data_IF_393074562486
#
_entry.id   IF_393074562486
#
_cell.length_a   1.000
_cell.length_b   1.000
_cell.length_c   1.000
_cell.angle_alpha   90.00
_cell.angle_beta   90.00
_cell.angle_gamma   90.00
#
_symmetry.space_group_name_H-M   'P 1'
#
loop_
_entity.id
_entity.type
_entity.pdbx_description
1 polymer ?
#
# COMPACT_ATOMS: atom_id res chain seq x y z
N UNK A 1 -2.59 43.11 21.42
CA UNK A 1 -1.64 41.99 20.59
C UNK A 1 -2.52 41.17 20.33
N UNK A 2 -2.50 40.63 18.46
CA UNK A 2 -3.13 39.67 18.28
C UNK A 2 -2.55 38.14 18.31
N UNK A 3 -3.43 37.42 18.35
CA UNK A 3 -3.12 36.03 19.31
C UNK A 3 -2.51 35.35 17.67
N UNK A 4 -1.35 34.31 17.94
CA UNK A 4 -0.79 33.73 16.49
C UNK A 4 -1.52 32.55 16.77
N UNK A 5 -2.16 32.04 17.25
CA UNK A 5 -3.23 31.06 17.56
C UNK A 5 -4.44 30.73 17.00
N UNK A 6 -4.82 32.47 16.38
CA UNK A 6 -5.94 32.67 15.81
C UNK A 6 -6.06 32.92 14.31
N UNK A 7 -7.06 32.42 13.08
CA UNK A 7 -6.57 33.19 11.99
C UNK A 7 -6.81 34.61 11.66
N UNK A 8 -5.47 34.81 10.79
CA UNK A 8 -5.70 36.11 10.49
C UNK A 8 -5.64 36.17 8.85
N UNK A 9 -6.67 36.80 8.43
CA UNK A 9 -7.46 36.89 7.20
C UNK A 9 -5.71 37.46 6.35
N UNK A 10 -4.98 38.55 6.84
CA UNK A 10 -4.68 39.34 6.36
C UNK A 10 -2.98 38.84 6.16
N UNK A 11 -2.62 37.91 6.65
CA UNK A 11 -1.47 37.11 7.00
C UNK A 11 -1.08 36.17 5.03
N UNK A 12 -0.22 36.27 4.99
CA UNK A 12 0.61 35.70 3.86
C UNK A 12 1.09 34.24 3.68
N UNK A 13 1.25 33.78 4.94
CA UNK A 13 1.55 32.29 5.60
C UNK A 13 0.87 32.02 6.31
N UNK A 14 -0.26 31.33 6.57
CA UNK A 14 -1.20 30.65 6.96
C UNK A 14 -0.84 29.11 7.36
N UNK A 15 -0.70 28.42 8.40
CA UNK A 15 -0.54 26.79 8.16
C UNK A 15 -1.91 26.56 8.97
N UNK A 16 -2.86 25.08 8.61
CA UNK A 16 -3.78 24.70 8.75
C UNK A 16 -3.29 23.30 9.39
N UNK A 17 -3.70 23.64 10.62
CA UNK A 17 -3.41 22.62 11.79
C UNK A 17 -4.91 22.09 12.39
N UNK A 18 -4.83 20.93 13.28
CA UNK A 18 -5.71 20.19 13.79
C UNK A 18 -7.19 19.45 13.23
N UNK A 19 -7.83 19.42 13.06
CA UNK A 19 -9.16 19.41 12.17
C UNK A 19 -8.83 19.70 10.72
N UNK A 20 -8.94 21.12 10.46
CA UNK A 20 -8.49 21.58 9.37
C UNK A 20 -7.21 21.17 8.44
N UNK A 21 -6.28 20.69 9.06
CA UNK A 21 -4.79 20.71 8.44
C UNK A 21 -4.79 18.87 8.39
N UNK A 22 -5.24 18.22 8.99
CA UNK A 22 -5.64 16.66 8.80
C UNK A 22 -4.14 15.99 9.27
N UNK A 23 -3.47 17.50 10.04
CA UNK A 23 -2.01 16.69 10.44
C UNK A 23 -1.76 15.37 11.47
N UNK A 24 -1.02 14.50 10.95
CA UNK A 24 -1.11 13.04 11.14
C UNK A 24 0.29 13.15 12.09
N UNK A 25 0.07 11.83 13.01
CA UNK A 25 1.79 11.69 13.83
C UNK A 25 2.95 11.41 12.94
N UNK A 26 2.64 11.18 11.43
CA UNK A 26 3.97 11.16 10.96
C UNK A 26 4.04 12.63 9.66
N UNK A 27 3.30 13.71 9.90
CA UNK A 27 3.20 14.99 9.21
C UNK A 27 4.27 15.13 10.22
N UNK A 28 3.69 15.37 11.74
CA UNK A 28 4.92 15.71 12.51
C UNK A 28 5.96 15.26 12.71
N UNK A 29 5.99 13.83 12.44
CA UNK A 29 7.46 13.29 12.66
C UNK A 29 8.23 13.77 11.47
N UNK A 30 7.67 14.05 10.10
CA UNK A 30 8.35 14.20 9.29
C UNK A 30 8.68 16.18 9.33
N UNK A 31 7.75 16.85 9.59
CA UNK A 31 8.18 18.26 10.04
C UNK A 31 9.49 18.04 11.43
N UNK A 32 9.57 17.44 12.07
CA UNK A 32 11.19 16.85 12.69
C UNK A 32 12.17 16.80 12.16
N UNK A 33 12.20 15.62 11.74
CA UNK A 33 12.87 15.23 10.63
C UNK A 33 13.32 16.17 9.60
N UNK A 34 12.84 17.06 8.64
CA UNK A 34 12.39 18.09 7.85
C UNK A 34 13.45 19.28 8.55
N UNK A 35 13.13 19.34 9.63
CA UNK A 35 13.97 20.54 10.53
C UNK A 35 15.25 20.50 10.90
N UNK A 36 15.60 18.97 11.13
CA UNK A 36 17.19 18.79 11.28
C UNK A 36 17.53 18.80 9.78
N UNK A 37 17.49 18.96 8.99
CA UNK A 37 17.78 18.70 8.01
C UNK A 37 18.29 20.58 7.26
N UNK A 38 17.06 20.90 7.56
CA UNK A 38 17.11 22.48 7.30
C UNK A 38 18.13 23.14 8.23
N UNK A 39 18.44 23.25 9.28
CA UNK A 39 19.43 23.33 9.99
C UNK A 39 20.81 23.17 10.12
N UNK A 40 21.10 22.01 9.69
CA UNK A 40 22.26 21.07 9.23
C UNK A 40 22.26 21.75 8.14
N UNK A 41 21.92 22.30 7.05
CA UNK A 41 22.22 22.92 5.60
C UNK A 41 22.31 24.24 6.09
N UNK A 42 21.87 25.02 6.81
CA UNK A 42 22.34 26.02 7.66
C UNK A 42 23.43 26.59 7.83
N UNK A 43 24.46 25.41 8.54
CA UNK A 43 25.75 25.31 9.44
C UNK A 43 26.37 25.27 8.02
N UNK A 44 25.90 24.61 6.91
CA UNK A 44 26.87 24.65 5.69
C UNK A 44 26.97 25.64 4.73
N UNK A 45 25.95 25.97 4.85
CA UNK A 45 25.61 27.28 3.44
C UNK A 45 25.36 28.81 4.50
N UNK A 46 25.78 28.88 5.75
CA UNK A 46 25.17 29.92 6.03
C UNK A 46 26.30 30.46 7.16
N UNK A 47 27.05 31.54 7.74
CA UNK A 47 27.70 31.85 8.96
C UNK A 47 27.11 31.73 10.43
N UNK A 48 26.35 30.29 10.39
CA UNK A 48 25.34 30.29 11.39
C UNK A 48 26.48 29.47 12.38
N UNK A 49 26.12 29.53 14.10
CA UNK A 49 26.61 29.14 15.15
C UNK A 49 26.20 27.62 15.01
N UNK A 50 27.41 26.87 15.41
CA UNK A 50 27.14 25.57 15.28
C UNK A 50 26.66 24.88 16.83
N UNK A 51 27.55 25.97 18.02
CA UNK A 51 27.11 25.42 19.07
C UNK A 51 25.24 26.56 19.33
N UNK A 52 25.11 26.90 18.81
CA UNK A 52 23.46 27.50 18.85
C UNK A 52 22.58 26.68 18.18
N UNK A 53 23.40 26.05 17.29
CA UNK A 53 22.16 24.93 16.66
C UNK A 53 22.78 23.58 17.18
N UNK A 54 23.65 22.91 18.17
CA UNK A 54 23.00 21.90 18.28
C UNK A 54 22.49 21.03 19.16
N UNK A 55 21.73 21.88 20.00
CA UNK A 55 20.59 21.30 20.94
C UNK A 55 19.63 21.39 20.25
N UNK A 56 18.94 22.51 19.66
CA UNK A 56 17.73 21.87 18.34
C UNK A 56 17.84 21.12 17.24
N UNK A 57 19.00 20.96 16.99
CA UNK A 57 19.47 19.84 15.56
C UNK A 57 19.05 18.30 16.60
N UNK A 58 19.56 18.21 17.66
CA UNK A 58 19.46 17.15 18.21
C UNK A 58 18.19 16.52 19.04
N UNK A 59 17.70 17.80 19.38
CA UNK A 59 16.66 17.54 20.26
C UNK A 59 15.91 17.42 19.07
N UNK A 60 15.33 17.70 17.89
CA UNK A 60 14.78 17.03 16.75
C UNK A 60 15.05 16.04 16.05
N UNK A 61 16.47 15.24 15.67
CA UNK A 61 16.42 14.50 15.77
C UNK A 61 15.80 13.23 16.62
N UNK A 62 16.40 13.11 17.47
CA UNK A 62 15.75 12.39 19.03
C UNK A 62 14.38 12.32 19.03
N UNK A 63 13.21 13.70 18.70
CA UNK A 63 11.81 13.38 18.52
C UNK A 63 11.85 12.67 17.75
N UNK A 64 12.04 13.06 16.12
CA UNK A 64 11.84 12.41 15.07
C UNK A 64 11.93 10.75 15.15
N UNK A 65 13.23 10.37 15.61
CA UNK A 65 13.16 8.81 16.19
C UNK A 65 11.93 8.48 17.23
N UNK A 66 11.77 8.71 18.53
CA UNK A 66 10.86 8.75 18.81
C UNK A 66 9.68 8.72 18.51
N UNK A 67 9.24 9.70 17.51
CA UNK A 67 7.94 9.70 17.02
C UNK A 67 7.84 8.93 16.07
N UNK A 68 8.73 7.97 15.60
CA UNK A 68 8.66 6.83 14.37
C UNK A 68 9.14 5.40 15.24
N UNK A 69 9.03 5.38 16.32
CA UNK A 69 8.71 3.92 17.34
C UNK A 69 7.49 4.13 17.25
N UNK A 70 7.16 5.75 18.14
CA UNK A 70 5.30 5.34 18.81
C UNK A 70 4.54 4.93 16.95
N UNK A 71 5.16 5.75 16.32
CA UNK A 71 4.32 4.93 14.53
C UNK A 71 4.52 3.62 14.55
N UNK A 72 5.55 3.34 14.59
CA UNK A 72 5.93 1.39 14.41
C UNK A 72 4.96 0.57 15.24
N UNK A 73 4.92 1.19 16.44
CA UNK A 73 4.39 0.29 18.10
C UNK A 73 2.97 0.38 17.41
N UNK A 74 1.81 1.82 17.16
CA UNK A 74 0.92 1.86 16.86
C UNK A 74 0.65 0.90 15.59
N UNK A 75 0.84 0.76 14.48
CA UNK A 75 0.79 -0.38 13.40
C UNK A 75 0.74 -1.33 13.81
N UNK A 76 1.80 -2.23 14.40
CA UNK A 76 2.04 -3.30 15.03
C UNK A 76 0.65 -3.65 15.99
N UNK A 77 0.04 -2.82 16.67
CA UNK A 77 -1.14 -2.89 17.11
C UNK A 77 -1.63 -3.15 16.29
N UNK A 78 -2.12 -2.25 15.57
CA UNK A 78 -3.33 -2.49 14.47
C UNK A 78 -3.36 -3.85 13.35
N UNK A 79 -1.92 -4.49 12.87
CA UNK A 79 -1.84 -5.78 12.90
C UNK A 79 -2.49 -6.70 13.78
N UNK A 80 -1.99 -6.48 14.67
CA UNK A 80 -3.15 -7.86 15.84
C UNK A 80 -4.13 -7.63 15.78
N UNK A 81 -4.53 -6.20 15.74
CA UNK A 81 -6.45 -6.30 15.85
C UNK A 81 -6.75 -6.33 14.23
N UNK A 82 -6.05 -6.35 13.42
CA UNK A 82 -6.11 -7.24 11.79
C UNK A 82 -6.48 -8.42 11.90
N UNK A 83 -5.28 -9.42 12.42
CA UNK A 83 -5.29 -10.86 12.83
C UNK A 83 -6.28 -10.95 13.57
N UNK A 84 -7.35 -10.10 14.43
CA UNK A 84 -8.30 -10.97 15.44
C UNK A 84 -7.45 -10.94 16.61
N UNK A 85 -6.58 -10.65 17.38
CA UNK A 85 -6.02 -11.01 18.24
C UNK A 85 -6.59 -10.10 19.32
N UNK A 86 -7.07 -11.03 20.69
CA UNK A 86 -8.37 -10.09 21.04
C UNK A 86 -7.23 -10.10 22.43
N UNK A 87 -7.27 -8.83 23.09
CA UNK A 87 -6.77 -8.54 24.41
C UNK A 87 -7.89 -7.42 25.15
N UNK A 88 -7.70 -7.49 26.30
CA UNK A 88 -8.62 -7.01 27.44
C UNK A 88 -9.25 -5.31 27.63
N UNK A 89 -9.90 -5.24 27.44
CA UNK A 89 -9.47 -3.47 27.52
C UNK A 89 -8.68 -2.65 28.31
N UNK A 90 -8.47 -3.16 29.67
CA UNK A 90 -7.98 -3.11 30.77
C UNK A 90 -6.11 -2.88 30.01
N UNK A 91 -5.72 -4.30 29.51
CA UNK A 91 -4.75 -4.10 29.12
C UNK A 91 -4.25 -3.02 27.84
N UNK A 92 -5.39 -2.90 26.40
CA UNK A 92 -5.16 -1.83 25.92
C UNK A 92 -5.29 -0.66 26.57
N UNK A 93 -5.98 -0.30 27.35
CA UNK A 93 -5.73 1.25 28.52
C UNK A 93 -4.23 1.35 28.91
N UNK A 94 -3.61 0.18 29.50
CA UNK A 94 -2.49 0.06 29.59
C UNK A 94 -1.84 0.32 29.15
N UNK A 95 -1.46 -0.58 27.88
CA UNK A 95 -0.34 -0.52 27.43
C UNK A 95 -0.70 1.29 26.56
N UNK A 96 -1.53 1.82 26.29
CA UNK A 96 -2.10 3.19 25.51
C UNK A 96 -0.87 4.07 26.44
N UNK A 97 -0.89 3.95 27.87
CA UNK A 97 -0.64 4.70 28.68
C UNK A 97 0.69 4.58 28.71
N UNK A 98 1.45 3.29 28.75
CA UNK A 98 2.84 3.33 28.32
C UNK A 98 3.73 3.95 27.43
N UNK A 99 3.13 3.59 25.97
CA UNK A 99 3.10 4.24 25.10
C UNK A 99 3.39 6.27 25.39
N UNK A 100 3.18 6.57 26.05
CA UNK A 100 3.37 8.21 26.51
C UNK A 100 4.61 8.52 26.63
N UNK A 101 5.37 7.08 27.14
CA UNK A 101 6.70 7.39 27.55
C UNK A 101 7.56 8.71 26.55
N UNK A 102 8.80 9.19 26.99
CA UNK A 102 9.37 9.72 26.34
C UNK A 102 11.06 8.55 25.65
N UNK A 103 11.09 7.50 26.57
CA UNK A 103 12.16 6.48 26.36
C UNK A 103 12.37 5.81 25.28
N UNK A 104 13.47 6.20 24.40
CA UNK A 104 13.30 5.81 23.43
C UNK A 104 13.62 4.36 23.57
N UNK A 105 14.40 3.77 24.71
CA UNK A 105 15.17 2.58 24.96
C UNK A 105 13.51 1.43 25.14
N UNK A 106 12.88 1.93 26.07
CA UNK A 106 11.30 1.55 26.32
C UNK A 106 10.66 1.31 25.02
N UNK A 107 10.49 2.30 24.28
CA UNK A 107 10.01 2.57 22.92
C UNK A 107 10.38 1.32 21.80
N UNK A 108 11.40 1.18 21.83
CA UNK A 108 11.89 0.41 20.86
C UNK A 108 11.89 -1.11 21.53
N UNK A 109 12.09 -1.52 23.05
CA UNK A 109 12.27 -2.95 23.21
C UNK A 109 10.66 -3.24 23.24
N UNK A 110 9.70 -2.16 23.28
CA UNK A 110 7.77 -2.17 23.22
C UNK A 110 7.67 -2.20 21.97
N UNK A 111 8.31 -1.90 20.61
CA UNK A 111 8.26 -2.48 19.23
C UNK A 111 8.80 -3.91 18.94
N UNK A 112 9.68 -4.25 19.93
CA UNK A 112 10.22 -5.49 19.99
C UNK A 112 9.45 -6.74 19.98
N UNK A 113 7.90 -6.34 21.11
CA UNK A 113 7.65 -7.50 21.57
C UNK A 113 6.74 -7.93 20.68
N UNK A 114 6.26 -7.22 19.96
CA UNK A 114 5.73 -7.53 18.61
C UNK A 114 5.98 -7.62 17.24
N UNK A 115 7.55 -7.13 17.16
CA UNK A 115 7.65 -7.62 15.80
C UNK A 115 7.37 -8.79 15.27
N UNK A 116 7.39 -9.81 16.04
CA UNK A 116 6.54 -11.28 15.03
C UNK A 116 5.43 -11.72 14.59
N UNK A 117 4.46 -10.50 14.93
CA UNK A 117 3.42 -10.32 14.28
C UNK A 117 2.82 -10.89 12.76
N UNK A 118 4.03 -10.60 12.21
CA UNK A 118 4.28 -10.92 10.75
C UNK A 118 5.83 -11.16 10.53
N UNK A 119 6.06 -12.15 9.82
CA UNK A 119 7.40 -13.40 9.85
C UNK A 119 8.43 -12.38 8.97
N UNK A 120 7.55 -11.72 8.10
CA UNK A 120 8.80 -10.48 7.58
C UNK A 120 9.17 -9.02 8.05
N UNK A 121 8.34 -9.34 9.27
CA UNK A 121 8.76 -7.80 10.02
C UNK A 121 10.38 -7.63 10.87
N UNK A 122 10.23 -9.14 10.91
CA UNK A 122 11.97 -8.96 11.77
C UNK A 122 13.27 -8.45 11.31
N UNK A 123 13.05 -8.61 10.02
CA UNK A 123 14.25 -8.37 8.85
C UNK A 123 13.94 -6.60 8.97
N UNK A 124 12.78 -5.98 9.30
CA UNK A 124 12.76 -3.98 9.07
C UNK A 124 13.24 -3.71 10.13
N UNK A 125 13.82 -4.58 11.28
CA UNK A 125 14.36 -4.12 12.38
C UNK A 125 16.08 -4.00 13.08
N UNK A 126 16.42 -4.97 12.01
CA UNK A 126 18.02 -4.98 11.87
C UNK A 126 18.99 -3.77 12.21
N UNK A 127 19.28 -3.68 12.96
CA UNK A 127 20.49 -2.39 13.11
C UNK A 127 20.14 -1.23 13.93
N UNK A 128 18.90 -1.28 14.02
CA UNK A 128 17.78 0.18 14.21
C UNK A 128 18.18 0.60 15.50
N UNK A 129 18.59 -0.66 16.43
CA UNK A 129 18.70 -0.29 17.97
C UNK A 129 20.11 0.19 18.29
N UNK A 130 21.66 -0.40 17.38
CA UNK A 130 22.74 0.24 17.56
C UNK A 130 22.59 1.63 16.83
N UNK A 131 21.63 1.96 15.83
CA UNK A 131 21.58 3.39 15.17
C UNK A 131 21.06 4.51 16.30
N UNK A 132 19.90 4.33 17.09
CA UNK A 132 19.55 5.16 18.24
C UNK A 132 19.82 4.52 20.06
N UNK A 133 20.61 3.76 20.23
CA UNK A 133 20.82 3.35 21.32
C UNK A 133 21.65 4.75 22.08
N UNK A 134 22.68 5.43 21.23
CA UNK A 134 23.21 6.89 22.05
C UNK A 134 22.58 7.45 22.17
N UNK A 135 21.12 7.88 21.81
CA UNK A 135 19.89 8.72 22.46
C UNK A 135 18.98 7.61 24.01
N UNK A 136 19.70 6.82 24.32
CA UNK A 136 18.90 5.88 25.69
C UNK A 136 19.21 6.90 26.99
N UNK A 137 20.36 7.40 27.12
CA UNK A 137 20.64 8.70 28.42
C UNK A 137 19.63 9.49 28.49
N UNK A 138 18.93 10.10 27.48
CA UNK A 138 17.57 10.98 27.79
C UNK A 138 16.46 10.47 27.85
N UNK A 139 15.94 9.73 29.09
CA UNK A 139 14.80 9.16 29.05
C UNK A 139 13.35 9.88 28.75
N UNK A 140 13.57 11.10 29.34
CA UNK A 140 12.81 12.19 29.77
C UNK A 140 12.49 13.11 28.57
N UNK A 141 13.62 12.82 27.70
CA UNK A 141 13.48 13.93 26.13
C UNK A 141 13.83 15.59 26.58
N UNK A 142 14.74 15.78 27.78
CA UNK A 142 14.66 16.88 27.90
C UNK A 142 16.56 17.64 28.18
N UNK A 143 17.34 16.03 27.57
CA UNK A 143 18.61 16.66 27.86
C UNK A 143 19.37 17.82 26.83
N UNK A 144 18.63 18.22 25.53
CA UNK A 144 18.64 18.83 24.99
C UNK A 144 17.31 20.15 24.82
N UNK A 145 17.06 20.20 25.18
CA UNK A 145 15.72 21.55 25.73
C UNK A 145 16.15 22.46 26.86
N UNK A 146 16.83 21.31 28.04
CA UNK A 146 17.67 22.23 29.38
C UNK A 146 18.82 22.32 29.76
N UNK A 147 19.64 22.70 30.16
CA UNK A 147 20.83 23.20 31.39
C UNK A 147 20.89 21.56 32.28
N UNK A 148 20.11 21.86 33.25
CA UNK A 148 20.27 21.19 34.15
C UNK A 148 18.95 19.67 34.20
N UNK A 149 19.20 18.78 34.89
CA UNK A 149 18.00 17.99 34.90
C UNK A 149 17.21 18.12 36.50
N UNK A 150 16.23 17.41 36.60
CA UNK A 150 15.08 17.41 37.66
C UNK A 150 16.25 17.37 39.18
N UNK A 151 17.34 17.39 39.31
CA UNK A 151 18.17 16.64 40.27
C UNK A 151 19.22 17.92 40.70
N UNK A 152 19.05 19.17 39.59
CA UNK A 152 19.67 20.54 39.19
C UNK A 152 21.25 20.26 38.62
N UNK A 153 21.30 18.91 38.26
CA UNK A 153 22.12 18.28 37.69
C UNK A 153 22.51 18.93 36.29
N UNK A 154 24.06 19.71 35.57
CA UNK A 154 23.71 19.73 34.25
C UNK A 154 24.00 18.25 33.18
N UNK A 155 23.05 17.93 32.18
CA UNK A 155 22.84 17.38 31.62
C UNK A 155 24.05 16.65 30.56
N UNK A 156 24.31 17.46 30.12
CA UNK A 156 25.94 17.03 29.17
C UNK A 156 26.66 16.79 30.26
N UNK A 157 27.27 17.34 31.15
CA UNK A 157 28.35 17.24 31.88
C UNK A 157 27.86 15.07 32.68
N UNK A 158 27.06 15.47 33.18
CA UNK A 158 26.39 13.66 34.09
C UNK A 158 26.40 13.02 32.76
N UNK A 159 26.38 12.93 31.87
CA UNK A 159 26.48 12.13 30.64
C UNK A 159 27.88 11.94 29.91
N UNK A 160 28.99 12.77 30.22
CA UNK A 160 30.00 13.00 29.83
C UNK A 160 30.32 13.09 28.06
N UNK A 161 29.30 14.41 28.05
CA UNK A 161 29.48 14.48 26.87
C UNK A 161 29.75 15.82 26.45
N UNK A 162 31.05 16.15 25.83
CA UNK A 162 31.47 17.41 25.68
C UNK A 162 31.86 18.06 24.48
N UNK A 163 31.34 17.00 23.31
CA UNK A 163 31.26 17.40 21.90
C UNK A 163 30.49 16.47 21.12
N UNK A 164 29.74 16.85 20.58
CA UNK A 164 28.70 16.52 19.27
C UNK A 164 29.00 16.80 17.81
N UNK A 165 29.64 15.34 16.93
CA UNK A 165 30.07 15.94 15.54
C UNK A 165 28.43 15.84 15.15
N UNK A 166 28.46 16.88 14.29
CA UNK A 166 26.89 17.62 13.85
C UNK A 166 27.19 16.28 12.11
N UNK A 167 28.09 16.18 11.87
CA UNK A 167 28.22 15.57 10.33
C UNK A 167 28.14 13.68 10.49
N UNK A 168 28.72 13.44 11.74
CA UNK A 168 28.26 12.46 12.17
C UNK A 168 26.63 12.27 12.30
N UNK A 169 26.37 13.23 13.55
CA UNK A 169 24.78 12.96 13.48
C UNK A 169 24.04 12.92 12.28
N UNK A 170 24.06 13.81 11.46
CA UNK A 170 23.69 13.86 9.90
C UNK A 170 23.55 12.43 9.13
N UNK A 171 24.74 11.78 8.71
CA UNK A 171 24.52 10.70 8.47
C UNK A 171 23.59 9.58 9.27
N UNK A 172 23.94 9.38 10.94
CA UNK A 172 23.30 8.46 11.37
C UNK A 172 22.14 8.74 11.12
N UNK A 173 21.61 10.17 11.77
CA UNK A 173 19.96 10.55 11.23
C UNK A 173 19.78 10.25 10.15
N UNK A 174 20.13 10.43 8.94
CA UNK A 174 19.51 10.14 7.68
C UNK A 174 19.36 8.44 7.39
N UNK A 175 20.77 8.00 7.94
CA UNK A 175 20.61 6.26 8.10
C UNK A 175 19.30 5.82 8.41
N UNK A 176 19.23 5.92 9.93
CA UNK A 176 17.92 5.17 10.80
C UNK A 176 16.78 6.12 10.52
N UNK A 177 16.41 7.47 10.09
CA UNK A 177 15.04 7.61 9.28
C UNK A 177 14.91 6.60 8.22
N UNK A 178 15.57 6.63 6.85
CA UNK A 178 15.41 5.40 5.94
C UNK A 178 14.86 4.35 6.41
N UNK A 179 15.66 3.39 7.17
CA UNK A 179 15.29 3.01 7.84
C UNK A 179 13.57 2.39 8.42
N UNK A 180 13.23 3.44 9.57
CA UNK A 180 11.93 3.75 10.02
C UNK A 180 11.07 4.17 8.53
N UNK A 181 11.28 4.93 7.42
CA UNK A 181 10.50 4.96 5.98
C UNK A 181 10.35 3.55 5.63
N UNK A 182 11.06 2.87 5.47
CA UNK A 182 10.99 1.76 4.99
C UNK A 182 9.93 0.63 5.60
N UNK A 183 10.03 0.92 7.06
CA UNK A 183 9.42 0.19 8.34
C UNK A 183 7.95 0.32 8.16
N UNK A 184 8.42 1.58 8.72
CA UNK A 184 6.21 2.39 8.49
C UNK A 184 5.83 1.98 6.96
N UNK A 185 6.56 2.18 6.11
CA UNK A 185 5.53 1.89 4.69
C UNK A 185 5.42 0.60 4.65
N UNK A 186 6.18 -0.46 5.02
CA UNK A 186 5.81 -1.82 5.05
C UNK A 186 4.65 -2.55 6.16
N UNK A 187 4.99 -1.43 6.84
CA UNK A 187 3.60 -1.94 7.96
C UNK A 187 2.15 -1.73 7.67
N UNK A 188 2.25 -0.77 7.12
CA UNK A 188 1.24 0.25 6.25
C UNK A 188 0.67 -1.00 5.01
N UNK A 189 1.52 -1.06 4.35
CA UNK A 189 1.20 -2.42 3.06
C UNK A 189 0.80 -3.75 4.15
N UNK A 190 1.30 -3.88 4.97
CA UNK A 190 0.88 -5.31 5.88
C UNK A 190 -0.61 -5.14 6.20
N UNK A 191 -0.84 -3.77 6.72
CA UNK A 191 -2.39 -3.31 7.67
C UNK A 191 -2.96 -3.30 6.38
N UNK A 192 -2.87 -2.87 4.94
CA UNK A 192 -4.37 -3.32 3.99
C UNK A 192 -3.84 -4.55 3.39
N UNK A 193 -3.27 -5.14 3.29
CA UNK A 193 -3.26 -6.85 3.57
C UNK A 193 -3.90 -7.62 3.85
N UNK A 194 -3.62 -7.30 5.52
CA UNK A 194 -4.41 -8.34 6.33
C UNK A 194 -6.21 -7.59 6.56
N UNK A 195 -6.31 -5.78 5.71
CA UNK A 195 -7.55 -6.01 5.58
C UNK A 195 -8.46 -6.35 5.03
N UNK A 196 -7.93 -7.35 4.07
CA UNK A 196 -8.63 -8.40 3.10
C UNK A 196 -8.94 -9.25 3.45
N UNK A 197 -8.41 -9.83 4.80
CA UNK A 197 -8.99 -10.76 5.36
C UNK A 197 -8.40 -12.35 4.78
N UNK A 198 -7.47 -12.25 3.52
CA UNK A 198 -7.07 -13.61 3.42
C UNK A 198 -5.55 -14.02 3.21
N UNK A 199 -5.36 -14.56 4.80
CA UNK A 199 -5.10 -14.77 5.75
C UNK A 199 -5.15 -16.16 6.88
N UNK A 200 -3.92 -16.83 7.26
CA UNK A 200 -3.90 -17.48 8.29
C UNK A 200 -3.30 -17.40 9.85
N UNK A 201 -3.20 -18.05 10.81
CA UNK A 201 -2.68 -17.59 12.14
C UNK A 201 -1.34 -16.91 12.00
N UNK A 202 -0.74 -17.72 10.59
CA UNK A 202 0.80 -17.34 10.65
C UNK A 202 1.20 -17.09 9.14
N UNK A 203 0.69 -17.18 7.86
CA UNK A 203 0.53 -17.24 6.81
C UNK A 203 -0.27 -15.82 6.62
N UNK A 204 0.71 -14.74 5.91
CA UNK A 204 0.36 -13.94 4.99
C UNK A 204 -0.62 -13.84 3.69
N UNK A 205 -1.19 -12.68 3.31
CA UNK A 205 -1.81 -13.42 2.20
C UNK A 205 -0.71 -13.40 0.74
N UNK A 206 0.03 -12.72 0.88
CA UNK A 206 1.43 -13.12 0.16
C UNK A 206 2.08 -14.50 0.07
N UNK A 207 2.11 -15.20 1.37
CA UNK A 207 2.57 -16.16 1.48
C UNK A 207 1.52 -17.60 1.10
N UNK A 208 0.18 -16.89 1.27
CA UNK A 208 -0.45 -18.19 0.57
C UNK A 208 -0.97 -17.81 -1.04
N UNK A 209 -0.49 -16.79 -1.74
CA UNK A 209 -0.44 -16.67 -3.09
C UNK A 209 1.44 -17.13 -3.61
N UNK A 210 1.77 -17.74 -2.57
CA UNK A 210 3.17 -18.04 -3.13
C UNK A 210 2.73 -19.70 -2.74
N UNK A 211 2.40 -20.09 -2.11
CA UNK A 211 2.04 -21.68 -1.84
C UNK A 211 1.08 -22.11 -3.15
N UNK A 212 0.58 -21.29 -3.29
CA UNK A 212 -0.81 -21.41 -4.20
C UNK A 212 -0.45 -21.82 -5.47
N UNK A 213 1.17 -20.71 -5.77
CA UNK A 213 2.04 -21.26 -7.01
C UNK A 213 2.59 -22.56 -7.04
N UNK A 214 3.33 -23.40 -5.80
CA UNK A 214 4.16 -24.14 -5.81
C UNK A 214 2.96 -25.16 -6.06
N UNK A 215 1.47 -25.73 -5.37
CA UNK A 215 0.63 -26.45 -5.41
C UNK A 215 0.14 -26.92 -6.96
N UNK A 216 0.45 -28.34 -7.27
CA UNK A 216 -0.16 -29.01 -8.61
C UNK A 216 -1.53 -29.19 -8.77
N UNK A 217 -1.79 -28.98 -9.97
CA UNK A 217 -2.83 -28.88 -10.28
C UNK A 217 -4.17 -29.61 -9.25
N UNK A 218 -5.66 -29.24 -9.20
CA UNK A 218 -6.47 -29.79 -8.27
C UNK A 218 -6.66 -31.15 -8.67
N UNK A 219 -6.46 -31.53 -9.40
CA UNK A 219 -6.59 -33.05 -10.08
C UNK A 219 -5.38 -33.89 -9.95
N UNK A 220 -4.09 -33.65 -9.49
CA UNK A 220 -3.21 -34.29 -9.17
C UNK A 220 -3.13 -34.39 -7.72
N UNK A 221 -4.21 -34.03 -6.80
CA UNK A 221 -3.73 -33.79 -5.56
C UNK A 221 -4.11 -35.33 -4.88
N UNK A 222 -4.98 -36.39 -5.44
CA UNK A 222 -4.77 -37.77 -4.95
C UNK A 222 -3.45 -38.24 -5.26
N UNK A 223 -2.47 -38.06 -5.51
CA UNK A 223 -0.99 -38.36 -6.19
C UNK A 223 -0.45 -38.64 -5.06
N UNK A 224 0.90 -39.06 -5.15
CA UNK A 224 1.90 -38.90 -4.21
C UNK A 224 2.99 -37.40 -4.26
N UNK A 225 3.01 -37.16 -5.60
CA UNK A 225 3.38 -35.52 -6.09
C UNK A 225 2.43 -34.21 -4.63
N UNK A 226 1.19 -34.54 -4.61
CA UNK A 226 0.40 -33.50 -3.51
C UNK A 226 1.31 -33.84 -2.22
N UNK A 227 1.50 -34.96 -1.79
CA UNK A 227 1.86 -35.11 -0.58
C UNK A 227 3.25 -34.68 -0.21
N UNK A 228 4.16 -34.93 -0.80
CA UNK A 228 5.45 -34.57 -1.14
C UNK A 228 5.94 -32.62 -0.90
N UNK A 229 4.96 -31.90 -1.78
CA UNK A 229 4.69 -30.75 -2.09
C UNK A 229 3.89 -30.22 -0.66
N UNK A 230 2.82 -31.27 0.07
CA UNK A 230 2.42 -30.43 1.38
C UNK A 230 3.68 -30.60 2.31
N UNK A 231 4.57 -31.92 2.73
CA UNK A 231 5.58 -32.03 3.16
C UNK A 231 6.35 -30.60 3.13
N UNK A 232 7.13 -30.67 2.12
CA UNK A 232 7.98 -29.06 1.39
C UNK A 232 7.30 -27.98 2.22
N UNK A 233 6.27 -27.65 2.09
CA UNK A 233 5.25 -26.53 2.18
C UNK A 233 5.62 -26.63 3.83
N UNK A 234 5.06 -27.60 4.45
CA UNK A 234 5.34 -27.81 5.77
C UNK A 234 6.21 -27.58 6.31
N UNK A 235 7.36 -27.61 6.31
CA UNK A 235 8.44 -27.48 6.37
C UNK A 235 9.33 -26.22 6.49
N UNK A 236 8.84 -25.52 4.61
CA UNK A 236 9.38 -23.91 4.84
C UNK A 236 8.28 -23.24 5.45
N UNK A 237 7.55 -23.39 5.65
CA UNK A 237 6.58 -22.50 6.71
C UNK A 237 6.53 -22.72 7.87
N UNK A 238 7.27 -23.92 8.24
CA UNK A 238 6.74 -24.24 9.83
C UNK A 238 5.58 -24.70 10.24
N UNK A 239 4.65 -24.97 9.27
CA UNK A 239 3.06 -25.14 9.37
C UNK A 239 2.95 -26.96 10.13
N UNK A 240 1.17 -26.80 11.09
CA UNK A 240 0.70 -27.69 11.38
C UNK A 240 0.00 -28.18 10.04
N UNK A 241 -0.05 -29.45 10.05
CA UNK A 241 -1.46 -30.00 9.41
C UNK A 241 -2.97 -29.20 8.90
N UNK A 242 -3.01 -28.53 9.98
CA UNK A 242 -4.53 -27.99 10.76
C UNK A 242 -4.90 -26.85 9.35
N UNK A 243 -3.12 -26.27 9.87
CA UNK A 243 -3.20 -24.59 9.33
C UNK A 243 -3.05 -24.58 7.67
N UNK A 244 -2.04 -25.56 7.17
CA UNK A 244 -1.93 -26.16 5.97
C UNK A 244 -2.69 -26.15 5.19
N UNK A 245 -4.17 -27.33 6.10
CA UNK A 245 -5.52 -27.45 5.80
C UNK A 245 -6.30 -25.54 5.18
N UNK A 246 -6.58 -25.36 6.04
CA UNK A 246 -6.94 -23.97 6.46
C UNK A 246 -6.75 -22.99 4.98
N UNK A 247 -4.91 -22.85 5.01
CA UNK A 247 -4.64 -22.36 3.85
C UNK A 247 -5.04 -22.93 2.28
N UNK A 248 -5.22 -24.11 1.96
CA UNK A 248 -5.83 -24.55 0.68
C UNK A 248 -7.01 -24.37 0.64
N UNK A 249 -7.62 -24.26 1.79
CA UNK A 249 -9.42 -24.19 2.11
C UNK A 249 -9.34 -22.52 1.45
N UNK A 250 -9.02 -21.53 1.91
CA UNK A 250 -8.76 -20.30 1.61
C UNK A 250 -8.56 -20.18 -0.30
N UNK A 251 -7.09 -20.89 0.00
CA UNK A 251 -6.55 -21.18 -1.93
C UNK A 251 -7.90 -21.43 -2.90
N UNK A 252 -8.47 -22.51 -2.73
CA UNK A 252 -9.77 -22.99 -3.29
C UNK A 252 -11.09 -21.82 -3.44
N UNK A 253 -10.92 -20.86 -2.57
CA UNK A 253 -12.40 -19.86 -2.56
C UNK A 253 -11.90 -18.64 -3.07
N UNK A 254 -10.38 -18.53 -2.73
CA UNK A 254 -9.79 -17.41 -3.86
C UNK A 254 -9.37 -17.31 -5.01
N UNK A 255 -10.32 -16.00 -5.81
CA UNK A 255 -10.34 -16.27 -7.42
C UNK A 255 -9.51 -15.79 -8.03
N UNK A 256 -8.40 -15.33 -7.45
CA UNK A 256 -7.06 -15.47 -8.47
C UNK A 256 -5.95 -16.62 -7.62
N UNK A 257 -6.12 -16.96 -6.65
CA UNK A 257 -4.93 -18.26 -6.08
C UNK A 257 -5.65 -19.84 -6.75
N UNK A 258 -7.07 -19.76 -6.59
CA UNK A 258 -7.81 -20.99 -6.79
C UNK A 258 -7.74 -21.48 -8.83
N UNK A 259 -7.16 -20.37 -9.34
CA UNK A 259 -7.17 -20.58 -10.58
C UNK A 259 -5.11 -20.78 -10.86
N UNK A 260 -4.60 -20.47 -10.21
CA UNK A 260 -2.75 -21.02 -9.86
C UNK A 260 -3.00 -22.97 -9.85
N UNK A 261 -4.44 -23.50 -9.35
CA UNK A 261 -4.09 -24.67 -9.27
C UNK A 261 -5.69 -25.45 -9.93
N UNK A 262 -6.05 -24.70 -11.15
CA UNK A 262 -6.75 -25.16 -12.66
C UNK A 262 -8.09 -25.13 -12.07
N UNK A 263 -8.45 -24.31 -10.77
CA UNK A 263 -9.83 -24.12 -10.26
C UNK A 263 -10.52 -22.82 -10.69
N UNK A 264 -10.65 -22.29 -11.69
CA UNK A 264 -10.69 -21.11 -11.94
C UNK A 264 -12.79 -21.03 -11.30
N UNK A 265 -12.10 -19.38 -11.22
CA UNK A 265 -13.96 -19.12 -10.17
C UNK A 265 -14.33 -17.88 -11.06
N UNK A 266 -15.35 -18.17 -12.08
CA UNK A 266 -15.48 -17.43 -13.32
C UNK A 266 -16.52 -16.55 -12.44
N UNK A 267 -16.11 -14.71 -13.36
CA UNK A 267 -16.54 -13.92 -12.52
C UNK A 267 -17.69 -13.21 -13.61
N UNK A 268 -19.13 -13.12 -13.19
CA UNK A 268 -19.78 -12.38 -14.88
C UNK A 268 -19.96 -13.89 -15.49
N UNK A 269 -20.83 -13.00 -16.76
CA UNK A 269 -21.04 -14.00 -17.37
C UNK A 269 -21.15 -13.51 -18.48
N UNK A 270 -19.89 -14.03 -18.94
CA UNK A 270 -19.27 -13.06 -20.62
C UNK A 270 -19.27 -14.62 -21.62
N UNK A 271 -19.79 -14.30 -22.97
CA UNK A 271 -20.13 -15.47 -24.26
C UNK A 271 -18.58 -14.85 -24.57
N UNK A 272 -18.42 -16.26 -25.21
CA UNK A 272 -17.27 -15.79 -26.17
C UNK A 272 -17.71 -14.98 -27.51
N UNK A 273 -18.77 -15.35 -28.23
CA UNK A 273 -19.08 -14.21 -29.27
C UNK A 273 -19.12 -12.77 -28.60
N UNK A 274 -19.81 -12.24 -27.27
CA UNK A 274 -19.73 -11.17 -26.85
C UNK A 274 -18.05 -10.56 -26.51
N UNK A 275 -17.21 -11.19 -26.82
CA UNK A 275 -15.97 -11.44 -26.58
C UNK A 275 -15.40 -11.23 -28.11
N UNK A 276 -16.01 -11.39 -29.06
CA UNK A 276 -15.57 -11.53 -30.00
C UNK A 276 -16.04 -10.06 -30.77
N UNK A 277 -17.10 -9.52 -30.45
CA UNK A 277 -17.75 -8.62 -30.65
C UNK A 277 -17.00 -6.89 -30.12
N UNK A 278 -16.78 -7.46 -28.78
CA UNK A 278 -15.87 -6.37 -28.19
C UNK A 278 -14.70 -6.65 -28.82
N UNK A 279 -13.67 -7.43 -29.09
CA UNK A 279 -12.31 -7.58 -30.03
C UNK A 279 -12.61 -6.72 -31.27
N UNK A 280 -13.41 -6.88 -32.24
CA UNK A 280 -14.34 -6.31 -33.53
C UNK A 280 -14.49 -5.06 -33.22
N UNK A 281 -15.21 -4.31 -31.88
CA UNK A 281 -15.35 -3.03 -31.73
C UNK A 281 -13.78 -2.18 -31.36
N UNK A 282 -12.86 -3.22 -30.90
CA UNK A 282 -11.69 -2.51 -30.51
C UNK A 282 -10.66 -2.42 -32.04
N UNK A 283 -10.56 -3.09 -32.36
CA UNK A 283 -10.10 -2.98 -33.69
C UNK A 283 -10.66 -1.90 -35.18
N UNK A 284 -12.37 -1.64 -34.55
CA UNK A 284 -12.48 -0.93 -35.75
C UNK A 284 -12.02 0.47 -35.19
N UNK A 285 -11.93 0.77 -33.71
CA UNK A 285 -11.26 2.21 -33.24
C UNK A 285 -10.38 2.41 -33.30
N UNK A 286 -9.30 1.27 -33.34
CA UNK A 286 -7.81 1.24 -33.52
C UNK A 286 -7.14 1.56 -35.20
N UNK A 287 -8.10 0.58 -36.10
CA UNK A 287 -8.19 1.54 -37.25
C UNK A 287 -8.48 3.09 -37.51
N UNK A 288 -9.74 3.43 -36.88
CA UNK A 288 -10.12 4.42 -37.21
C UNK A 288 -9.33 6.05 -36.09
N UNK A 289 -8.97 5.84 -35.28
CA UNK A 289 -7.68 5.98 -34.76
C UNK A 289 -6.62 6.89 -35.05
N UNK A 290 -6.11 5.68 -36.17
CA UNK A 290 -4.82 5.75 -36.86
C UNK A 290 -4.86 6.61 -38.28
N UNK A 291 -6.26 6.50 -38.60
CA UNK A 291 -6.44 7.06 -39.85
C UNK A 291 -6.47 8.86 -39.45
N UNK A 292 -7.07 9.45 -38.42
CA UNK A 292 -7.26 10.43 -37.59
C UNK A 292 -5.87 11.20 -37.25
N UNK A 293 -4.67 10.56 -36.73
CA UNK A 293 -3.52 10.65 -36.75
C UNK A 293 -2.74 11.52 -38.00
N UNK A 294 -3.13 11.08 -38.95
CA UNK A 294 -2.41 11.73 -40.90
C UNK A 294 -3.21 12.68 -41.46
N UNK A 295 -4.72 13.40 -40.29
CA UNK A 295 -4.93 14.37 -40.57
C UNK A 295 -5.16 15.82 -39.47
N UNK A 296 -4.88 17.31 -40.03
CA UNK A 296 -4.65 18.07 -39.06
C UNK A 296 -5.98 18.64 -38.75
N UNK A 297 -6.20 18.54 -37.60
CA UNK A 297 -7.87 18.97 -37.21
C UNK A 297 -8.74 20.09 -38.10
N UNK A 298 -9.66 19.32 -38.39
CA UNK A 298 -10.62 19.73 -38.79
C UNK A 298 -11.35 19.35 -37.50
N UNK A 299 -12.69 20.04 -37.28
CA UNK A 299 -13.36 20.31 -36.39
C UNK A 299 -14.83 19.22 -36.19
N UNK A 300 -15.17 18.61 -35.65
CA UNK A 300 -16.23 17.55 -35.56
C UNK A 300 -17.50 17.93 -36.32
N UNK A 301 -17.41 16.91 -37.74
CA UNK A 301 -18.48 17.11 -38.59
C UNK A 301 -19.52 16.77 -38.06
N UNK A 302 -20.95 17.09 -37.93
CA UNK A 302 -22.08 16.36 -37.10
C UNK A 302 -22.19 14.82 -37.48
N UNK A 303 -22.10 15.24 -38.81
CA UNK A 303 -22.48 13.82 -39.78
C UNK A 303 -21.36 12.55 -39.44
N UNK A 304 -20.00 12.80 -38.86
CA UNK A 304 -18.89 12.36 -38.50
C UNK A 304 -19.86 11.66 -36.70
N UNK A 305 -20.17 12.34 -35.99
CA UNK A 305 -20.37 12.50 -35.10
C UNK A 305 -21.82 11.68 -34.88
N UNK A 306 -22.41 11.56 -35.62
CA UNK A 306 -24.15 10.35 -35.74
C UNK A 306 -23.87 9.23 -36.45
N UNK A 307 -22.80 8.95 -37.55
CA UNK A 307 -22.43 7.80 -37.93
C UNK A 307 -21.65 7.27 -36.73
N UNK A 308 -20.81 7.92 -36.17
CA UNK A 308 -20.09 7.05 -34.80
C UNK A 308 -21.11 6.85 -33.66
N UNK A 309 -22.11 7.22 -34.04
CA UNK A 309 -22.97 7.12 -32.29
C UNK A 309 -23.71 5.75 -32.90
N UNK A 310 -24.10 5.37 -34.01
CA UNK A 310 -24.81 4.03 -35.11
C UNK A 310 -23.59 3.08 -34.95
N UNK A 311 -22.76 3.34 -35.14
CA UNK A 311 -21.67 2.40 -34.72
C UNK A 311 -21.46 1.72 -33.33
N UNK A 312 -22.03 2.80 -32.50
CA UNK A 312 -21.66 2.52 -31.13
C UNK A 312 -23.21 1.59 -30.83
N UNK A 313 -24.18 1.81 -31.69
CA UNK A 313 -25.61 1.20 -30.97
C UNK A 313 -25.26 0.22 -31.55
N UNK A 314 -24.73 0.09 -32.88
CA UNK A 314 -24.53 -1.56 -33.54
C UNK A 314 -24.10 -2.72 -31.82
N UNK A 315 -22.94 -2.07 -31.90
CA UNK A 315 -22.36 -3.10 -30.81
C UNK A 315 -22.86 -3.13 -29.08
N UNK A 316 -23.36 -2.54 -28.81
CA UNK A 316 -24.51 -2.78 -27.50
C UNK A 316 -25.82 -3.09 -27.76
N UNK A 317 -25.81 -3.11 -28.85
CA UNK A 317 -27.05 -4.33 -29.40
C UNK A 317 -26.18 -6.04 -29.79
N UNK A 318 -25.63 -5.90 -29.57
CA UNK A 318 -24.37 -7.22 -29.78
C UNK A 318 -24.01 -7.70 -28.24
N UNK A 319 -23.66 -6.50 -27.56
CA UNK A 319 -23.16 -7.02 -26.23
C UNK A 319 -24.09 -6.50 -25.02
N UNK A 320 -24.11 -7.52 -24.22
CA UNK A 320 -24.84 -7.48 -23.12
C UNK A 320 -24.40 -6.63 -22.09
N UNK A 321 -25.37 -5.53 -21.73
CA UNK A 321 -25.21 -4.58 -20.47
C UNK A 321 -24.08 -5.16 -19.20
N UNK A 322 -24.77 -6.41 -19.23
CA UNK A 322 -23.72 -7.42 -17.99
C UNK A 322 -22.41 -7.70 -18.17
N UNK A 323 -21.97 -7.69 -20.16
CA UNK A 323 -20.90 -7.70 -20.39
C UNK A 323 -20.44 -6.51 -20.35
N UNK A 324 -20.87 -5.15 -20.76
CA UNK A 324 -20.07 -4.25 -20.73
C UNK A 324 -19.92 -3.67 -19.35
N UNK A 325 -20.36 -4.00 -18.16
CA UNK A 325 -19.92 -3.89 -17.09
C UNK A 325 -19.08 -4.48 -16.31
N UNK A 326 -19.15 -6.22 -16.67
CA UNK A 326 -17.96 -6.37 -16.45
C UNK A 326 -16.68 -6.38 -16.90
N UNK A 327 -16.33 -5.94 -18.32
CA UNK A 327 -15.65 -5.05 -19.00
C UNK A 327 -14.89 -4.46 -18.19
N UNK A 328 -16.09 -3.19 -17.94
CA UNK A 328 -15.71 -2.43 -17.21
C UNK A 328 -15.02 -2.31 -15.90
N UNK A 329 -15.70 -3.72 -14.55
CA UNK A 329 -14.74 -3.96 -13.48
C UNK A 329 -13.34 -4.54 -13.86
N UNK A 330 -12.98 -5.22 -14.94
CA UNK A 330 -12.10 -5.99 -15.09
C UNK A 330 -10.99 -4.47 -15.50
N UNK A 331 -11.16 -3.31 -16.63
CA UNK A 331 -10.61 -2.44 -16.82
C UNK A 331 -9.99 -1.40 -15.05
N UNK A 332 -11.22 -1.31 -14.45
CA UNK A 332 -10.92 -0.90 -12.84
C UNK A 332 -9.78 -1.48 -12.51
N UNK A 333 -9.95 -2.76 -12.11
CA UNK A 333 -9.38 -4.17 -11.59
C UNK A 333 -7.46 -3.67 -12.20
N UNK A 334 -7.45 -3.92 -13.38
CA UNK A 334 -6.02 -3.50 -14.45
C UNK A 334 -5.43 -2.06 -14.42
N UNK A 335 -6.31 -1.11 -14.00
CA UNK A 335 -5.88 0.13 -14.15
C UNK A 335 -5.45 0.75 -12.79
N UNK A 336 -5.89 0.09 -11.09
CA UNK A 336 -5.61 0.32 -10.05
C UNK A 336 -4.65 -0.61 -9.30
N UNK A 337 -4.53 -0.86 -8.30
CA UNK A 337 -3.36 -1.28 -7.67
C UNK A 337 -4.54 -2.20 -6.36
N UNK A 338 -5.97 -2.18 -6.63
CA UNK A 338 -6.72 -2.99 -5.81
C UNK A 338 -6.69 -4.34 -5.79
N UNK A 339 -6.10 -5.26 -4.37
CA UNK A 339 -6.81 -6.24 -4.64
C UNK A 339 -7.65 -7.53 -4.99
N UNK A 340 -7.89 -8.85 -5.68
CA UNK A 340 -8.81 -9.23 -6.30
C UNK A 340 -9.93 -9.17 -5.36
N UNK A 341 -9.50 -9.27 -4.06
CA UNK A 341 -10.73 -9.15 -2.96
C UNK A 341 -12.00 -8.46 -2.81
N UNK A 342 -11.54 -6.91 -3.61
CA UNK A 342 -12.24 -5.56 -3.95
C UNK A 342 -13.02 -6.01 -5.58
N UNK A 343 -13.11 -6.76 -6.26
CA UNK A 343 -13.66 -7.07 -7.66
C UNK A 343 -15.34 -6.79 -7.29
N UNK A 344 -15.79 -7.65 -6.15
CA UNK A 344 -17.39 -7.60 -5.79
C UNK A 344 -17.29 -6.38 -5.42
N UNK A 345 -16.77 -5.70 -5.09
CA UNK A 345 -17.39 -4.28 -4.36
C UNK A 345 -16.62 -3.30 -5.24
N UNK A 346 -16.31 -3.46 -6.41
CA UNK A 346 -15.74 -2.88 -7.76
C UNK A 346 -17.17 -2.82 -8.87
N UNK A 347 -17.47 -3.81 -8.76
CA UNK A 347 -18.32 -4.30 -9.65
C UNK A 347 -19.85 -3.44 -9.15
N UNK A 348 -19.95 -3.60 -7.75
CA UNK A 348 -21.10 -3.15 -7.03
C UNK A 348 -21.06 -1.95 -7.43
N UNK A 349 -20.41 -1.22 -7.14
CA UNK A 349 -19.96 0.11 -7.25
C UNK A 349 -20.44 1.01 -8.60
N UNK A 350 -19.94 0.06 -9.86
CA UNK A 350 -20.40 0.50 -11.15
C UNK A 350 -21.62 0.06 -11.59
N UNK A 351 -22.17 -0.89 -11.22
CA UNK A 351 -23.43 -0.76 -10.83
C UNK A 351 -24.78 0.25 -10.30
N UNK A 352 -23.97 0.32 -8.79
CA UNK A 352 -25.08 1.14 -7.99
C UNK A 352 -24.86 2.96 -9.14
N UNK A 353 -24.08 3.20 -9.32
CA UNK A 353 -23.65 4.50 -10.25
C UNK A 353 -24.34 4.45 -11.73
N UNK A 354 -25.02 3.05 -11.87
CA UNK A 354 -26.03 3.60 -12.97
C UNK A 354 -25.29 4.41 -14.08
N UNK A 355 -24.23 3.92 -14.81
CA UNK A 355 -23.67 4.64 -15.50
C UNK A 355 -24.43 4.35 -17.13
N UNK A 356 -24.40 5.24 -18.07
CA UNK A 356 -25.04 5.21 -19.39
C UNK A 356 -24.30 4.05 -19.89
N UNK A 357 -24.89 3.39 -20.97
CA UNK A 357 -24.28 2.38 -21.36
C UNK A 357 -23.61 2.82 -23.21
N UNK A 358 -23.77 4.28 -23.34
CA UNK A 358 -23.17 4.62 -24.50
C UNK A 358 -21.65 5.08 -23.42
N UNK A 359 -21.83 6.09 -22.54
CA UNK A 359 -20.57 5.77 -21.50
C UNK A 359 -19.61 4.92 -21.34
N UNK A 360 -20.24 3.61 -21.04
CA UNK A 360 -19.36 2.62 -20.76
C UNK A 360 -18.93 2.35 -22.02
N UNK A 361 -19.35 2.32 -23.22
CA UNK A 361 -18.91 1.75 -24.45
C UNK A 361 -17.39 2.81 -24.84
N UNK A 362 -18.00 3.86 -24.60
CA UNK A 362 -17.02 5.12 -25.20
C UNK A 362 -15.82 4.84 -24.16
N UNK A 363 -15.90 4.41 -23.33
CA UNK A 363 -14.50 4.17 -22.37
C UNK A 363 -13.48 3.10 -22.69
N UNK A 364 -14.77 2.14 -22.95
CA UNK A 364 -14.50 0.36 -23.26
C UNK A 364 -13.57 0.45 -24.61
N UNK A 365 -13.93 0.74 -25.79
CA UNK A 365 -13.83 1.02 -27.15
C UNK A 365 -11.95 1.13 -27.36
N UNK A 366 -11.48 1.55 -26.64
CA UNK A 366 -10.04 1.84 -26.55
C UNK A 366 -8.93 0.69 -26.56
N UNK A 367 -8.07 1.05 -27.58
CA UNK A 367 -7.08 -0.17 -27.13
C UNK A 367 -6.20 0.08 -25.87
N UNK A 368 -5.69 0.79 -25.28
CA UNK A 368 -5.88 0.88 -24.10
C UNK A 368 -6.06 0.63 -22.94
N UNK A 369 -7.56 0.65 -23.10
CA UNK A 369 -8.47 0.30 -22.22
C UNK A 369 -8.94 -1.23 -22.24
N UNK A 370 -8.40 -1.74 -23.32
CA UNK A 370 -8.72 -3.17 -23.66
C UNK A 370 -6.98 -3.95 -23.15
N UNK A 371 -6.17 -3.19 -23.14
CA UNK A 371 -4.49 -3.51 -22.72
C UNK A 371 -4.79 -4.08 -21.19
N UNK A 372 -5.67 -2.82 -20.70
CA UNK A 372 -5.68 -2.75 -19.16
C UNK A 372 -7.13 -3.95 -18.83
N UNK A 373 -8.09 -3.98 -19.24
CA UNK A 373 -8.97 -5.14 -19.45
C UNK A 373 -8.25 -6.43 -19.01
N UNK A 374 -7.37 -7.14 -20.05
CA UNK A 374 -6.50 -7.99 -19.89
C UNK A 374 -5.90 -7.99 -18.63
N UNK A 375 -5.12 -7.48 -18.48
CA UNK A 375 -4.59 -7.07 -17.10
C UNK A 375 -5.31 -7.57 -16.05
N UNK A 376 -6.29 -6.81 -16.13
CA UNK A 376 -7.82 -7.16 -14.89
C UNK A 376 -7.86 -8.49 -14.74
N UNK A 377 -8.29 -9.17 -15.75
CA UNK A 377 -9.04 -10.63 -16.06
C UNK A 377 -7.69 -11.24 -15.42
N UNK A 378 -6.52 -11.67 -16.09
CA UNK A 378 -5.47 -11.93 -15.16
C UNK A 378 -5.24 -11.68 -13.49
N UNK A 379 -5.01 -10.42 -13.38
CA UNK A 379 -5.02 -9.98 -11.89
C UNK A 379 -6.53 -10.92 -10.88
N UNK A 380 -7.79 -10.65 -11.86
CA UNK A 380 -8.88 -11.84 -11.40
C UNK A 380 -9.10 -13.21 -11.50
N UNK A 381 -7.86 -13.69 -11.90
CA UNK A 381 -8.45 -15.34 -11.89
C UNK A 381 -8.84 -15.42 -13.18
N UNK A 382 -9.15 -14.75 -14.13
CA UNK A 382 -10.27 -15.08 -15.14
C UNK A 382 -9.41 -15.75 -16.16
N UNK A 383 -8.55 -16.55 -16.18
CA UNK A 383 -7.65 -16.86 -17.19
C UNK A 383 -8.91 -17.83 -19.19
N UNK A 384 -9.84 -18.28 -18.40
CA UNK A 384 -10.71 -18.56 -19.85
C UNK A 384 -11.35 -17.12 -20.72
N UNK A 385 -11.81 -15.93 -19.75
CA UNK A 385 -11.75 -14.87 -20.82
C UNK A 385 -11.19 -14.10 -21.28
N UNK A 386 -9.51 -14.02 -20.07
CA UNK A 386 -8.03 -13.30 -21.14
C UNK A 386 -7.93 -14.35 -22.39
N UNK A 387 -7.86 -16.15 -22.16
CA UNK A 387 -7.48 -16.24 -23.81
C UNK A 387 -8.53 -16.06 -24.84
N UNK A 388 -9.44 -16.50 -24.41
CA UNK A 388 -10.93 -15.96 -25.95
C UNK A 388 -10.54 -14.68 -25.81
N UNK A 389 -10.57 -13.47 -25.20
CA UNK A 389 -10.23 -12.45 -25.81
C UNK A 389 -8.94 -12.17 -26.29
N UNK A 390 -7.90 -12.89 -25.94
CA UNK A 390 -6.72 -12.75 -26.97
C UNK A 390 -6.47 -13.65 -28.11
N UNK A 391 -7.24 -14.34 -28.05
CA UNK A 391 -7.75 -15.57 -29.57
C UNK A 391 -8.24 -14.33 -30.39
N UNK A 392 -9.77 -13.99 -29.93
CA UNK A 392 -10.33 -12.77 -30.56
C UNK A 392 -9.90 -11.33 -31.41
N UNK A 393 -8.60 -10.86 -30.24
CA UNK A 393 -8.21 -9.84 -30.83
C UNK A 393 -6.95 -10.69 -31.82
N UNK A 394 -6.23 -11.74 -31.87
CA UNK A 394 -5.39 -12.48 -32.78
C UNK A 394 -6.18 -12.54 -34.50
N UNK A 395 -7.44 -12.90 -33.92
CA UNK A 395 -7.82 -13.26 -35.26
C UNK A 395 -8.58 -12.26 -36.33
N UNK A 396 -8.89 -11.03 -35.29
CA UNK A 396 -8.92 -9.79 -35.91
C UNK A 396 -7.44 -8.85 -36.10
N UNK A 397 -6.74 -9.36 -36.11
CA UNK A 397 -5.19 -8.82 -36.56
C UNK A 397 -4.90 -7.70 -35.85
N UNK A 398 -5.19 -7.28 -34.28
CA UNK A 398 -5.46 -6.26 -33.36
C UNK A 398 -3.99 -6.27 -32.81
N UNK A 399 -2.87 -5.77 -33.18
CA UNK A 399 -1.72 -5.29 -32.20
C UNK A 399 -1.95 -4.76 -31.36
N UNK A 400 -1.95 -5.51 -29.78
CA UNK A 400 -1.79 -4.89 -28.83
C UNK A 400 -0.69 -4.40 -28.22
#
# INVERSE_FOLDING_TARGET
>A
MDNPFKFHEEDGIIACVGNNGGTTDEDIRNGFKRTVEILIKSLKVSQEVEDLLVYPIVYNARHSIELSLKIVIKMLWELERKKKISHSVEFIAERKKKLHTHNIEELYKMACENKNIDRRVPAYFENIEDMIQFYYFDEEGDAFKYELNKDDQPHMIKNQISHISIELLETEFKAVMEKFDDLIYFLGSCVDEYSLGTFTKSLSRTDIGEISKKLPVYEEWSTEKFKEVKDQIKQEYQLGSKELTDALNLIKKHRLFSSNIGCERMFGTITEDELKEYASLVKYYCKKNKSKENIVTEGYKLEEVQQNAEILRKYLSSISMETLRTLLCFYEMGNSNLAVEKLEDTYKYIVDSAFDEMYIIRKLKQKNTCLRIIVGMKKCGQVTYEKQLQAALEEEKVEL
#
